data_IF_182281286209
#
_entry.id   IF_182281286209
#
_cell.length_a   1.000
_cell.length_b   1.000
_cell.length_c   1.000
_cell.angle_alpha   90.00
_cell.angle_beta   90.00
_cell.angle_gamma   90.00
#
_symmetry.space_group_name_H-M   'P 1'
#
loop_
_entity.id
_entity.type
_entity.pdbx_description
1 polymer ?
#
# COMPACT_ATOMS: atom_id res chain seq x y z
N UNK A 1 1.33 3.67 -15.84
CA UNK A 1 0.11 3.93 -15.04
C UNK A 1 -0.46 2.60 -15.36
N UNK A 2 -0.95 2.10 -16.63
CA UNK A 2 -1.81 0.80 -17.23
C UNK A 2 -1.55 -0.19 -16.54
N UNK A 3 -0.27 -0.71 -16.76
CA UNK A 3 0.46 -1.82 -15.84
C UNK A 3 0.60 -1.91 -14.34
N UNK A 4 0.82 -0.66 -13.98
CA UNK A 4 0.43 -0.45 -12.79
C UNK A 4 -0.67 -0.82 -11.73
N UNK A 5 -2.04 -0.29 -12.26
CA UNK A 5 -3.59 -0.40 -12.31
C UNK A 5 -3.91 -2.46 -12.54
N UNK A 6 -3.32 -2.80 -13.45
CA UNK A 6 -3.53 -4.17 -14.09
C UNK A 6 -2.44 -4.79 -13.01
N UNK A 7 -1.65 -4.65 -12.30
CA UNK A 7 -1.37 -5.29 -11.07
C UNK A 7 -1.83 -5.34 -9.84
N UNK A 8 -2.40 -4.13 -9.43
CA UNK A 8 -3.23 -3.68 -8.61
C UNK A 8 -4.58 -4.58 -8.50
N UNK A 9 -5.41 -4.79 -9.63
CA UNK A 9 -6.32 -5.25 -9.48
C UNK A 9 -6.40 -6.60 -9.73
N UNK A 10 -5.16 -7.46 -9.82
CA UNK A 10 -4.76 -8.69 -10.00
C UNK A 10 -4.50 -9.25 -8.53
N UNK A 11 -4.06 -8.32 -7.56
CA UNK A 11 -3.71 -8.71 -6.30
C UNK A 11 -5.03 -8.23 -5.25
N UNK A 12 -5.47 -7.50 -5.77
CA UNK A 12 -6.94 -7.68 -5.04
C UNK A 12 -8.23 -8.74 -5.22
N UNK A 13 -7.76 -9.40 -6.12
CA UNK A 13 -8.64 -10.88 -6.37
C UNK A 13 -8.13 -11.71 -6.04
N UNK A 14 -6.01 -12.19 -6.05
CA UNK A 14 -5.57 -12.74 -5.06
C UNK A 14 -5.63 -12.97 -3.89
N UNK A 15 -5.28 -11.29 -3.28
CA UNK A 15 -4.85 -11.65 -1.80
C UNK A 15 -5.61 -12.40 -1.13
N UNK A 16 -7.46 -12.12 -1.30
CA UNK A 16 -8.16 -12.81 -0.71
C UNK A 16 -8.37 -14.43 -0.46
N UNK A 17 -7.92 -14.66 -1.79
CA UNK A 17 -7.98 -16.38 -2.00
C UNK A 17 -6.67 -16.59 -1.19
N UNK A 18 -5.54 -16.08 -1.98
CA UNK A 18 -3.63 -16.30 -0.81
C UNK A 18 -4.40 -16.74 0.45
N UNK A 19 -5.14 -15.49 1.17
CA UNK A 19 -5.27 -15.90 2.71
C UNK A 19 -5.77 -16.71 3.09
N UNK A 20 -6.92 -17.06 2.58
CA UNK A 20 -8.34 -17.94 2.67
C UNK A 20 -7.16 -19.45 2.77
N UNK A 21 -5.88 -19.75 2.39
CA UNK A 21 -5.26 -20.83 2.31
C UNK A 21 -4.36 -21.44 3.56
N UNK A 22 -4.48 -19.90 4.18
CA UNK A 22 -3.67 -20.14 5.59
C UNK A 22 -5.03 -20.16 6.52
N UNK A 23 -3.99 -20.48 7.78
CA UNK A 23 -4.95 -20.95 9.61
C UNK A 23 -4.82 -19.39 9.92
N UNK A 24 -5.50 -19.11 11.16
CA UNK A 24 -5.37 -18.09 12.01
C UNK A 24 -3.78 -17.95 12.58
N UNK A 25 -3.83 -19.04 12.96
CA UNK A 25 -2.19 -19.26 13.66
C UNK A 25 -1.44 -18.73 12.82
N UNK A 26 -1.21 -19.22 11.57
CA UNK A 26 0.05 -18.88 10.53
C UNK A 26 -0.51 -17.17 10.09
N UNK A 27 -1.45 -16.71 10.11
CA UNK A 27 -1.69 -15.10 10.28
C UNK A 27 -1.25 -14.60 10.99
N UNK A 28 -1.37 -14.85 12.65
CA UNK A 28 -1.47 -14.28 13.65
C UNK A 28 0.12 -14.52 14.22
N UNK A 29 0.65 -15.68 13.83
CA UNK A 29 1.95 -15.07 14.35
C UNK A 29 3.06 -14.60 13.91
N UNK A 30 3.89 -14.07 15.16
CA UNK A 30 5.05 -13.89 14.52
C UNK A 30 6.25 -14.69 14.62
N UNK A 31 7.07 -14.65 13.32
CA UNK A 31 8.34 -15.45 13.46
C UNK A 31 9.25 -15.28 14.12
N UNK A 32 9.48 -14.27 14.89
CA UNK A 32 10.13 -13.77 15.79
C UNK A 32 9.37 -12.74 16.47
N UNK A 33 9.67 -12.40 17.92
CA UNK A 33 9.35 -11.75 19.10
C UNK A 33 9.13 -10.20 18.24
N UNK A 34 9.88 -9.43 17.54
CA UNK A 34 10.20 -8.42 17.21
C UNK A 34 10.21 -8.50 15.40
N UNK A 35 9.53 -9.53 14.72
CA UNK A 35 8.91 -9.02 13.62
C UNK A 35 7.48 -9.24 13.42
N UNK A 36 6.83 -8.49 12.33
CA UNK A 36 5.61 -8.38 11.95
C UNK A 36 5.05 -9.70 11.66
N UNK A 37 3.88 -10.03 12.44
CA UNK A 37 2.91 -11.15 11.43
C UNK A 37 2.54 -10.42 10.05
N UNK A 38 1.92 -11.81 9.58
CA UNK A 38 1.33 -11.52 8.55
C UNK A 38 0.27 -10.71 8.57
N UNK A 39 -0.41 -10.52 9.53
CA UNK A 39 -1.44 -9.88 9.70
C UNK A 39 -0.90 -8.14 10.20
N UNK A 40 -0.35 -8.37 10.63
CA UNK A 40 0.52 -6.79 10.73
C UNK A 40 1.04 -6.54 9.33
N UNK A 41 1.62 -7.01 8.70
CA UNK A 41 2.66 -7.21 7.46
C UNK A 41 1.36 -6.04 6.53
N UNK A 42 0.07 -6.89 6.42
CA UNK A 42 -1.11 -6.90 5.71
C UNK A 42 -1.50 -5.52 6.17
N UNK A 43 -1.72 -4.92 7.59
CA UNK A 43 -1.65 -3.81 8.09
C UNK A 43 -0.60 -2.50 7.55
N UNK A 44 0.26 -3.31 7.40
CA UNK A 44 1.52 -2.30 6.78
C UNK A 44 0.67 -1.64 5.51
N UNK A 45 0.67 -2.38 4.82
CA UNK A 45 0.57 -1.91 3.54
C UNK A 45 -1.69 -1.36 3.45
N UNK A 46 -2.12 -1.26 4.47
CA UNK A 46 -3.26 -0.95 4.83
C UNK A 46 -2.76 1.06 5.02
N UNK A 47 -1.59 1.26 6.20
CA UNK A 47 -1.20 2.39 6.44
C UNK A 47 -0.11 2.95 5.07
N UNK A 48 0.02 2.16 4.45
CA UNK A 48 0.88 2.68 2.69
C UNK A 48 -0.53 2.85 1.95
N UNK A 49 -1.59 2.09 2.04
CA UNK A 49 -2.19 3.02 0.93
C UNK A 49 -2.77 4.43 1.62
N UNK A 50 -3.22 3.94 2.49
CA UNK A 50 -3.64 5.88 3.02
C UNK A 50 -2.91 6.63 3.07
N UNK A 51 -2.00 6.94 3.33
CA UNK A 51 -0.74 7.44 2.81
C UNK A 51 -0.31 7.81 1.20
N UNK A 52 -0.36 7.13 0.94
CA UNK A 52 -0.35 7.23 -0.73
C UNK A 52 -1.36 7.57 -1.55
N UNK A 53 -2.64 7.21 -0.59
CA UNK A 53 -4.05 7.72 -1.35
C UNK A 53 -3.79 9.20 -1.55
N UNK A 54 -3.56 9.83 -0.38
CA UNK A 54 -3.46 10.91 -0.32
C UNK A 54 -2.48 11.97 -0.97
N UNK A 55 -1.48 11.22 -1.50
CA UNK A 55 -0.40 11.87 -2.17
C UNK A 55 -1.36 11.92 -3.79
N UNK A 56 -1.66 10.63 -4.35
CA UNK A 56 -2.08 10.39 -5.44
C UNK A 56 -3.15 11.57 -5.91
N UNK A 57 -4.29 12.28 -4.76
CA UNK A 57 -5.05 12.93 -4.23
C UNK A 57 -4.41 14.47 -4.63
N UNK A 58 -3.70 14.88 -3.61
CA UNK A 58 -3.11 15.81 -3.22
C UNK A 58 -2.25 16.19 -4.92
N UNK A 59 -1.29 15.14 -5.94
CA UNK A 59 -0.83 15.61 -7.03
C UNK A 59 -1.48 16.44 -7.74
N UNK A 60 -3.30 16.29 -7.61
CA UNK A 60 -3.80 16.19 -9.38
C UNK A 60 -4.34 17.88 -8.61
N UNK A 61 -4.22 18.77 -7.76
CA UNK A 61 -4.94 20.11 -7.15
C UNK A 61 -3.65 21.15 -6.15
N UNK A 62 -2.97 20.16 -5.37
CA UNK A 62 -1.89 21.25 -4.97
C UNK A 62 -1.03 21.84 -5.79
N UNK A 63 0.04 22.72 -5.53
CA UNK A 63 1.24 23.62 -5.70
C UNK A 63 2.03 22.31 -6.37
N UNK A 64 2.90 23.04 -6.91
CA UNK A 64 4.01 21.95 -7.42
C UNK A 64 5.58 22.07 -7.22
N UNK A 65 6.48 21.68 -6.79
CA UNK A 65 6.63 20.20 -6.97
C UNK A 65 5.51 19.98 -5.21
N UNK A 66 5.00 19.21 -5.14
CA UNK A 66 4.29 18.68 -3.60
C UNK A 66 5.08 17.92 -2.75
N UNK A 67 4.94 18.43 -1.39
CA UNK A 67 5.94 17.36 -0.34
C UNK A 67 5.65 16.29 -0.22
N UNK A 68 6.68 15.26 -0.08
CA UNK A 68 5.99 14.00 1.02
C UNK A 68 6.47 13.97 2.15
N UNK A 69 5.17 14.25 2.90
CA UNK A 69 5.10 13.46 4.39
C UNK A 69 5.27 11.98 4.58
N UNK A 70 7.03 11.60 5.49
CA UNK A 70 6.93 10.58 5.73
C UNK A 70 6.37 9.77 7.08
N UNK A 71 6.11 8.83 7.32
CA UNK A 71 5.34 8.01 8.17
C UNK A 71 6.53 7.33 9.07
N UNK A 72 6.69 6.73 9.79
CA UNK A 72 6.91 6.23 11.12
C UNK A 72 6.39 4.50 10.95
N UNK A 73 6.59 3.83 10.63
CA UNK A 73 5.94 2.54 9.76
C UNK A 73 5.45 2.12 10.75
N UNK A 74 6.48 1.80 12.25
CA UNK A 74 6.59 0.55 13.17
C UNK A 74 5.35 1.25 14.38
N UNK A 75 5.31 2.48 14.25
CA UNK A 75 3.92 3.08 15.11
C UNK A 75 3.50 3.12 14.45
N UNK A 76 3.01 3.19 13.47
CA UNK A 76 1.65 2.73 12.51
C UNK A 76 0.91 1.74 12.78
N UNK A 77 1.89 0.46 12.56
CA UNK A 77 1.69 -0.47 12.62
C UNK A 77 1.38 -0.60 14.17
N UNK A 78 2.02 -0.64 15.55
CA UNK A 78 1.47 -0.12 16.76
C UNK A 78 0.53 -0.16 16.91
N UNK A 79 0.16 1.27 17.15
CA UNK A 79 -0.65 2.36 16.84
C UNK A 79 -2.23 2.26 16.64
N UNK A 80 -2.17 1.40 15.07
CA UNK A 80 -3.58 0.76 14.73
C UNK A 80 -3.79 -0.82 15.11
N UNK A 81 -2.87 -1.07 16.00
CA UNK A 81 -3.08 -2.09 16.53
C UNK A 81 -3.50 -3.37 16.14
N UNK A 82 -3.38 -3.59 14.49
CA UNK A 82 -2.89 -4.82 13.67
C UNK A 82 -3.61 -6.11 14.54
N UNK A 83 -2.63 -6.28 15.39
CA UNK A 83 -2.12 -7.76 15.62
C UNK A 83 -3.71 -7.92 16.73
N UNK A 84 -3.97 -7.15 17.35
CA UNK A 84 -5.27 -7.23 17.82
C UNK A 84 -6.76 -7.53 17.50
N UNK A 85 -6.21 -7.20 15.79
CA UNK A 85 -7.94 -6.86 15.62
C UNK A 85 -8.32 -7.88 14.31
N UNK A 86 -9.36 -7.89 14.11
CA UNK A 86 -10.22 -9.42 13.70
C UNK A 86 -9.17 -9.42 12.19
N UNK A 87 -8.44 -10.15 11.41
CA UNK A 87 -8.24 -10.53 10.12
C UNK A 87 -9.09 -9.79 9.45
N UNK A 88 -9.93 -10.46 9.50
CA UNK A 88 -11.24 -9.74 8.19
C UNK A 88 -11.62 -8.75 8.29
N UNK A 89 -11.65 -7.60 9.52
CA UNK A 89 -11.31 -6.27 9.32
C UNK A 89 -10.25 -5.55 8.54
N UNK A 90 -9.19 -6.16 9.06
CA UNK A 90 -8.04 -6.04 8.19
C UNK A 90 -7.44 -5.81 6.09
N UNK A 91 -8.28 -7.43 6.15
CA UNK A 91 -8.32 -7.30 4.98
C UNK A 91 -9.69 -6.95 4.18
N UNK A 92 -10.91 -6.40 4.73
CA UNK A 92 -11.75 -5.81 4.03
C UNK A 92 -11.30 -4.18 4.04
N UNK A 93 -10.40 -3.86 5.30
CA UNK A 93 -10.04 -2.42 4.90
C UNK A 93 -8.72 -2.35 3.26
N UNK A 94 -8.21 -3.08 3.66
CA UNK A 94 -7.00 -3.22 2.67
C UNK A 94 -7.28 -3.13 1.17
N UNK A 95 -8.65 -4.11 0.95
CA UNK A 95 -9.44 -4.36 -0.47
C UNK A 95 -10.28 -2.95 -0.91
N UNK A 96 -10.76 -2.63 0.21
CA UNK A 96 -11.88 -0.92 -0.02
C UNK A 96 -10.57 -0.24 -0.08
N UNK A 97 -9.55 0.46 0.68
CA UNK A 97 -8.20 1.30 0.71
C UNK A 97 -7.48 1.26 -1.16
N UNK A 98 -7.82 0.10 -1.23
CA UNK A 98 -6.96 -0.23 -2.82
C UNK A 98 -7.67 -0.19 -4.46
N UNK A 99 -9.31 -0.61 -3.85
CA UNK A 99 -10.34 -0.33 -4.38
C UNK A 99 -10.57 1.66 -4.79
N UNK A 100 -10.06 1.94 -3.89
CA UNK A 100 -10.35 3.64 -3.77
C UNK A 100 -9.03 4.37 -4.90
N UNK A 101 -8.05 3.51 -4.68
CA UNK A 101 -6.98 3.94 -4.90
C UNK A 101 -7.07 3.77 -6.77
N UNK A 102 -7.27 2.54 -7.03
CA UNK A 102 -7.71 2.21 -8.28
C UNK A 102 -8.63 3.11 -8.99
N UNK A 103 -9.98 3.75 -8.59
CA UNK A 103 -10.30 4.67 -8.92
C UNK A 103 -10.27 5.74 -9.07
N UNK A 104 -9.34 6.26 -7.93
CA UNK A 104 -8.46 7.71 -8.14
C UNK A 104 -7.48 7.22 -9.69
N UNK A 105 -6.82 6.32 -10.38
CA UNK A 105 -5.89 6.35 -10.97
C UNK A 105 -6.70 6.17 -12.13
N UNK A 106 -7.78 5.51 -12.32
CA UNK A 106 -8.24 5.18 -13.65
C UNK A 106 -9.29 6.27 -13.82
N UNK A 107 -9.12 7.52 -13.22
CA UNK A 107 -9.40 9.07 -13.75
C UNK A 107 -8.49 10.12 -13.25
N UNK A 108 -6.93 9.72 -13.25
CA UNK A 108 -6.05 10.53 -12.87
C UNK A 108 -5.89 11.06 -14.47
N UNK A 109 -5.81 12.32 -15.20
CA UNK A 109 -5.35 12.64 -16.90
C UNK A 109 -4.00 12.87 -16.55
N UNK A 110 -3.78 12.37 -18.09
CA UNK A 110 -2.35 11.81 -18.80
C UNK A 110 -1.36 12.55 -18.16
N UNK A 111 -1.45 13.89 -18.41
CA UNK A 111 -0.39 15.00 -18.21
C UNK A 111 -0.53 15.32 -16.93
N UNK A 112 -1.33 14.34 -15.83
CA UNK A 112 -0.74 14.81 -14.47
C UNK A 112 0.31 14.34 -14.22
N UNK A 113 0.67 12.97 -14.68
CA UNK A 113 1.44 12.07 -14.61
C UNK A 113 3.04 12.18 -14.60
N UNK A 114 3.15 13.37 -14.74
CA UNK A 114 4.40 14.30 -14.16
C UNK A 114 4.83 15.23 -13.67
N UNK A 115 3.61 15.27 -12.68
CA UNK A 115 3.65 16.02 -11.42
C UNK A 115 4.51 16.06 -10.64
N UNK A 116 5.29 16.76 -9.74
CA UNK A 116 6.18 16.52 -9.65
C UNK A 116 6.19 16.84 -7.90
N UNK A 117 7.30 15.47 -7.26
CA UNK A 117 6.90 15.74 -5.38
C UNK A 117 8.62 15.59 -5.48
N UNK A 118 9.02 16.49 -4.09
CA UNK A 118 10.03 16.49 -3.21
C UNK A 118 10.18 15.30 -2.35
N UNK A 119 11.21 13.85 -2.73
CA UNK A 119 10.95 13.10 -2.11
C UNK A 119 12.22 13.35 -1.34
N UNK A 120 12.93 14.71 -1.14
CA UNK A 120 14.23 14.69 -0.09
C UNK A 120 14.70 16.31 -1.15
N UNK A 121 15.70 17.14 -0.48
CA UNK A 121 15.88 18.26 -0.35
C UNK A 121 16.64 18.39 -2.23
N UNK A 122 16.90 17.10 -2.30
CA UNK A 122 17.78 17.18 -3.55
C UNK A 122 17.17 15.93 -4.72
N UNK A 123 16.09 15.31 -4.61
CA UNK A 123 15.64 14.48 -5.24
C UNK A 123 14.06 15.10 -5.36
N UNK A 124 13.72 15.15 -6.42
CA UNK A 124 12.31 15.16 -7.30
C UNK A 124 11.61 13.87 -7.99
N UNK A 125 10.82 13.41 -7.90
CA UNK A 125 10.13 12.20 -8.34
C UNK A 125 8.74 12.53 -8.70
N UNK A 126 8.15 11.62 -9.74
CA UNK A 126 7.28 12.43 -10.47
C UNK A 126 5.81 11.40 -9.76
N UNK A 127 4.44 11.79 -10.25
CA UNK A 127 3.57 10.96 -9.87
C UNK A 127 3.47 9.65 -10.54
N UNK A 128 3.62 9.26 -11.56
CA UNK A 128 3.92 8.17 -12.38
C UNK A 128 4.79 6.96 -11.95
N UNK A 129 5.98 8.02 -10.93
CA UNK A 129 7.01 7.21 -10.25
C UNK A 129 6.44 6.93 -9.11
N UNK A 130 5.81 7.37 -8.51
CA UNK A 130 4.93 6.99 -6.84
C UNK A 130 4.19 6.16 -7.27
N UNK A 131 3.53 5.68 -8.44
CA UNK A 131 2.08 5.08 -8.17
C UNK A 131 3.17 3.58 -8.77
N UNK A 132 4.47 3.66 -9.56
CA UNK A 132 5.04 2.87 -9.99
C UNK A 132 5.40 1.81 -8.68
N UNK A 133 6.19 2.67 -7.31
CA UNK A 133 6.67 2.96 -6.30
C UNK A 133 5.84 2.07 -5.32
N UNK A 134 4.30 2.18 -4.92
CA UNK A 134 3.46 1.95 -4.31
C UNK A 134 3.16 0.32 -5.17
N UNK A 135 3.02 0.35 -6.15
CA UNK A 135 2.56 -1.53 -6.44
C UNK A 135 4.12 -2.26 -6.30
N UNK A 136 5.24 -1.40 -6.50
CA UNK A 136 6.19 -2.47 -6.15
C UNK A 136 6.58 -2.63 -4.75
N UNK A 137 6.27 -1.85 -3.61
CA UNK A 137 6.50 -2.08 -2.51
C UNK A 137 5.42 -3.21 -2.26
N UNK A 138 4.18 -3.12 -2.64
CA UNK A 138 2.75 -3.67 -2.07
C UNK A 138 3.38 -5.15 -2.30
N UNK A 139 4.06 -5.48 -3.51
CA UNK A 139 4.27 -6.33 -3.90
C UNK A 139 5.53 -7.46 -3.45
N UNK A 140 6.25 -6.23 -2.62
CA UNK A 140 7.74 -6.78 -2.00
C UNK A 140 7.04 -7.43 -0.57
N UNK A 141 6.11 -6.73 -0.21
CA UNK A 141 5.67 -6.99 1.24
C UNK A 141 4.90 -8.49 1.26
N UNK A 142 3.76 -8.70 -0.13
CA UNK A 142 2.75 -9.55 -0.57
C UNK A 142 3.90 -10.52 -0.73
N UNK A 143 4.58 -10.88 -1.40
CA UNK A 143 5.67 -12.01 -1.51
C UNK A 143 6.33 -12.20 -0.05
N UNK A 144 6.58 -11.24 0.46
CA UNK A 144 6.94 -11.72 2.20
C UNK A 144 6.13 -13.06 2.89
N UNK A 145 4.98 -12.35 2.63
CA UNK A 145 3.61 -12.93 3.10
C UNK A 145 3.48 -14.40 2.77
N UNK A 146 3.23 -14.51 1.53
CA UNK A 146 3.19 -15.48 0.89
C UNK A 146 4.52 -16.38 0.45
N UNK A 147 5.40 -15.90 0.19
CA UNK A 147 6.88 -16.15 -0.26
C UNK A 147 6.61 -16.14 -1.69
N UNK A 148 8.27 -15.91 -2.14
CA UNK A 148 8.00 -16.14 -3.66
C UNK A 148 8.32 -17.39 -4.12
N UNK A 149 7.90 -17.89 -5.28
CA UNK A 149 8.22 -18.77 -6.28
C UNK A 149 10.04 -18.93 -7.15
#
# INVERSE_FOLDING_TARGET
>A
MQTALDRLNIWMTEVPVKFGGLSEQEISERPQPHKWSRKEILGHLCDSALNNLQRFVRAQYEEQPNTIIKYDQDQWVRLMNYQELPFEHILSFWVSLNKQIAAVWERTPENQLTNGFLLSEEQTVTLQWLIDDYVDHMEHHLNQIFGTK
#
